data_IF_864934426941
#
_entry.id   IF_864934426941
#
_cell.length_a   1.000
_cell.length_b   1.000
_cell.length_c   1.000
_cell.angle_alpha   90.00
_cell.angle_beta   90.00
_cell.angle_gamma   90.00
#
_symmetry.space_group_name_H-M   'P 1'
#
loop_
_entity.id
_entity.type
_entity.pdbx_description
1 polymer ?
#
# COMPACT_ATOMS: atom_id res chain seq x y z
N UNK A 1 1.65 -14.08 17.32
CA UNK A 1 1.35 -15.19 16.81
C UNK A 1 1.33 -16.18 17.57
N UNK A 2 1.12 -17.66 16.84
CA UNK A 2 0.94 -18.81 17.36
C UNK A 2 1.72 -19.83 16.42
N UNK A 3 2.60 -19.24 15.75
CA UNK A 3 3.40 -19.57 14.36
C UNK A 3 4.75 -19.10 14.77
N UNK A 4 5.39 -19.35 13.87
CA UNK A 4 7.19 -19.10 14.04
C UNK A 4 7.50 -17.94 14.25
N UNK A 5 7.00 -16.66 13.76
CA UNK A 5 7.27 -15.28 14.34
C UNK A 5 7.98 -14.57 12.96
N UNK A 6 7.33 -15.43 11.71
CA UNK A 6 8.29 -14.87 10.41
C UNK A 6 6.36 -14.40 9.28
N UNK A 7 6.23 -13.41 8.82
CA UNK A 7 5.51 -13.54 7.99
C UNK A 7 5.90 -13.59 6.57
N UNK A 8 5.31 -14.04 5.30
CA UNK A 8 5.92 -14.24 3.78
C UNK A 8 5.49 -13.12 3.22
N UNK A 9 5.32 -12.83 2.36
CA UNK A 9 4.67 -12.27 1.00
C UNK A 9 3.51 -13.16 0.29
N UNK A 10 2.31 -12.74 0.14
CA UNK A 10 1.63 -13.31 -0.33
C UNK A 10 1.41 -12.90 -1.55
N UNK A 11 0.61 -14.22 -2.20
CA UNK A 11 -0.16 -13.53 -3.61
C UNK A 11 -0.41 -12.33 -4.33
N UNK A 12 -1.59 -12.22 -3.21
CA UNK A 12 -2.53 -10.41 -3.54
C UNK A 12 -1.54 -9.38 -2.89
N UNK A 13 -2.33 -8.55 -3.58
CA UNK A 13 -2.23 -7.13 -3.48
C UNK A 13 -3.32 -6.25 -3.54
N UNK A 14 -3.56 -5.32 -2.34
CA UNK A 14 -4.26 -4.33 -2.57
C UNK A 14 -4.25 -2.80 -2.16
N UNK A 15 -3.04 -2.65 -2.00
CA UNK A 15 -2.52 -1.40 -1.36
C UNK A 15 -1.31 -1.28 -2.18
N UNK A 16 -1.09 0.05 -2.75
CA UNK A 16 -0.29 0.18 -3.73
C UNK A 16 0.28 1.93 -3.26
N UNK A 17 1.25 2.18 -3.66
CA UNK A 17 1.85 3.90 -3.30
C UNK A 17 2.89 4.25 -4.61
N UNK A 18 2.96 5.66 -5.16
CA UNK A 18 3.16 5.98 -5.80
C UNK A 18 4.47 6.35 -5.88
N UNK A 19 5.35 5.29 -6.59
CA UNK A 19 6.77 5.66 -6.04
C UNK A 19 7.94 6.17 -7.33
N UNK A 20 7.15 6.64 -8.66
CA UNK A 20 7.48 7.30 -9.57
C UNK A 20 6.55 7.95 -10.43
N UNK A 21 6.61 9.26 -10.31
CA UNK A 21 5.96 10.45 -10.96
C UNK A 21 6.46 10.36 -12.48
N UNK A 22 6.14 9.71 -13.79
CA UNK A 22 6.24 9.67 -14.97
C UNK A 22 5.19 9.99 -16.33
N UNK A 23 5.16 9.82 -17.63
CA UNK A 23 4.36 9.96 -18.49
C UNK A 23 3.68 8.27 -18.84
N UNK A 24 2.88 8.24 -18.64
CA UNK A 24 2.06 7.13 -19.19
C UNK A 24 1.29 6.93 -20.46
N UNK A 25 1.55 6.52 -21.58
CA UNK A 25 0.97 6.58 -22.72
C UNK A 25 -0.68 5.69 -22.36
N UNK A 26 -0.96 4.69 -21.89
CA UNK A 26 -2.29 4.03 -21.93
C UNK A 26 -3.66 4.86 -21.17
N UNK A 27 -4.63 5.09 -21.53
CA UNK A 27 -5.39 6.16 -21.38
C UNK A 27 -6.24 5.78 -19.96
N UNK A 28 -6.39 4.10 -19.40
CA UNK A 28 -6.79 3.57 -17.92
C UNK A 28 -5.78 3.93 -17.22
N UNK A 29 -4.72 3.66 -17.42
CA UNK A 29 -3.37 3.62 -16.35
C UNK A 29 -3.12 4.75 -15.97
N UNK A 30 -3.10 6.22 -17.43
CA UNK A 30 -3.04 7.75 -16.93
C UNK A 30 -4.06 7.93 -16.05
N UNK A 31 -5.52 7.79 -16.29
CA UNK A 31 -6.30 7.98 -15.54
C UNK A 31 -6.37 7.58 -14.41
N UNK A 32 -5.75 6.49 -13.98
CA UNK A 32 -5.70 6.05 -12.33
C UNK A 32 -4.35 6.25 -11.82
N UNK A 33 -2.70 7.17 -12.60
CA UNK A 33 -2.16 7.90 -12.03
C UNK A 33 -2.49 9.15 -11.91
N UNK A 34 -3.39 9.78 -12.58
CA UNK A 34 -3.68 11.47 -12.41
C UNK A 34 -4.21 11.46 -11.00
N UNK A 35 -5.69 10.45 -10.83
CA UNK A 35 -6.07 10.33 -9.53
C UNK A 35 -5.19 10.07 -7.92
N UNK A 36 -4.25 9.29 -8.68
CA UNK A 36 -3.19 8.84 -6.95
C UNK A 36 -2.91 9.91 -7.40
N UNK A 37 -1.77 10.57 -8.27
CA UNK A 37 -1.46 11.59 -7.95
C UNK A 37 -1.91 12.88 -7.66
N UNK A 38 -3.13 13.24 -7.86
CA UNK A 38 -4.28 14.31 -6.88
C UNK A 38 -4.96 13.68 -5.81
N UNK A 39 -5.34 12.82 -5.55
CA UNK A 39 -5.51 12.60 -4.31
C UNK A 39 -4.92 11.67 -3.05
N UNK A 40 -3.96 10.80 -3.58
CA UNK A 40 -3.02 9.99 -2.42
C UNK A 40 -1.44 10.66 -2.25
N UNK A 41 -1.07 11.05 -3.51
CA UNK A 41 0.14 11.62 -3.61
C UNK A 41 0.91 10.44 -3.21
N UNK A 42 2.39 10.50 -2.61
CA UNK A 42 3.02 9.73 -2.05
C UNK A 42 2.41 8.63 -0.89
N UNK A 43 1.35 8.63 0.10
CA UNK A 43 0.39 7.88 0.83
C UNK A 43 0.00 6.83 0.22
N UNK A 44 0.20 5.32 0.79
CA UNK A 44 -0.30 4.31 0.26
C UNK A 44 -1.92 4.48 0.02
N UNK A 45 -2.80 3.85 -1.03
CA UNK A 45 -3.84 3.96 -1.19
C UNK A 45 -4.29 2.17 -1.76
N UNK A 46 -5.58 2.28 -1.49
CA UNK A 46 -6.35 0.61 -1.80
C UNK A 46 -6.57 0.78 -3.14
N UNK A 47 -6.77 -0.41 -3.92
CA UNK A 47 -6.99 -0.50 -5.20
C UNK A 47 -8.54 -0.48 -5.56
N UNK A 48 -9.51 -0.43 -4.24
CA UNK A 48 -11.04 -0.21 -4.40
C UNK A 48 -10.91 1.24 -4.01
N UNK A 49 -10.38 1.83 -3.93
CA UNK A 49 -10.58 3.49 -4.09
C UNK A 49 -10.86 4.21 -5.06
N UNK A 50 -9.99 3.38 -6.19
CA UNK A 50 -9.93 3.79 -7.28
C UNK A 50 -11.13 3.70 -8.21
N UNK A 51 -11.73 4.91 -9.41
CA UNK A 51 -12.92 5.01 -10.11
C UNK A 51 -12.91 4.66 -11.13
N UNK A 52 -11.65 4.48 -11.44
CA UNK A 52 -11.76 3.95 -13.36
C UNK A 52 -12.32 2.23 -13.31
N UNK A 53 -12.89 1.58 -14.06
CA UNK A 53 -13.35 0.52 -13.71
C UNK A 53 -12.42 -0.71 -14.34
N UNK A 54 -12.23 -1.70 -14.04
CA UNK A 54 -11.46 -2.60 -13.99
C UNK A 54 -9.84 -2.02 -14.02
N UNK A 55 -9.88 -1.38 -12.91
CA UNK A 55 -8.47 -0.28 -12.22
C UNK A 55 -7.23 -1.31 -12.18
N UNK A 56 -7.51 -2.31 -12.16
CA UNK A 56 -6.75 -4.08 -11.58
C UNK A 56 -5.46 -4.31 -12.96
N UNK A 57 -6.17 -3.86 -14.57
CA UNK A 57 -5.64 -3.90 -15.38
C UNK A 57 -4.53 -2.38 -15.58
N UNK A 58 -4.95 -1.74 -14.93
CA UNK A 58 -4.24 -0.63 -15.09
C UNK A 58 -2.72 -0.46 -13.99
N UNK A 59 -3.38 -0.76 -13.00
CA UNK A 59 -2.46 -1.39 -11.77
C UNK A 59 -1.06 -1.67 -11.98
N UNK A 60 -1.65 -3.17 -12.56
CA UNK A 60 -0.47 -3.63 -13.11
C UNK A 60 0.33 -3.54 -14.16
N UNK A 61 0.05 -2.58 -15.05
CA UNK A 61 1.04 -2.01 -16.19
C UNK A 61 1.61 -0.58 -15.49
N UNK A 62 1.38 -0.41 -14.48
CA UNK A 62 1.66 0.84 -13.85
C UNK A 62 3.02 0.33 -13.26
N UNK A 63 2.81 -1.03 -12.11
CA UNK A 63 3.53 -1.50 -11.42
C UNK A 63 4.83 -2.33 -12.41
N UNK A 64 4.52 -3.04 -13.37
CA UNK A 64 5.25 -3.61 -14.51
C UNK A 64 6.33 -2.18 -14.87
N UNK A 65 5.71 -0.72 -14.49
CA UNK A 65 6.54 -0.01 -15.16
C UNK A 65 7.35 0.87 -14.31
N UNK A 66 7.09 0.75 -12.93
CA UNK A 66 7.88 1.11 -11.87
C UNK A 66 7.54 2.23 -11.25
N UNK A 67 6.13 2.79 -11.94
CA UNK A 67 5.58 3.63 -11.22
C UNK A 67 4.86 3.67 -10.06
N UNK A 68 4.06 2.33 -9.90
CA UNK A 68 3.78 1.75 -8.28
C UNK A 68 4.67 0.95 -8.25
N UNK A 69 4.24 1.10 -6.39
CA UNK A 69 4.80 -0.64 -5.46
C UNK A 69 3.67 -0.71 -5.08
N UNK A 70 3.37 -2.03 -5.40
CA UNK A 70 2.10 -3.10 -4.22
C UNK A 70 2.84 -3.39 -3.38
N UNK A 71 2.24 -3.38 -1.82
CA UNK A 71 2.23 -3.97 -0.65
C UNK A 71 1.66 -5.60 -1.05
N UNK A 72 2.28 -6.59 -0.84
CA UNK A 72 1.25 -7.57 -0.96
C UNK A 72 1.31 -8.12 0.67
N UNK A 73 0.04 -8.78 1.26
CA UNK A 73 -0.73 -9.06 2.05
C UNK A 73 0.47 -10.18 2.60
N UNK A 74 0.75 -9.71 4.10
CA UNK A 74 1.52 -10.18 4.64
C UNK A 74 1.20 -11.16 5.54
N UNK A 75 1.73 -12.88 5.47
CA UNK A 75 0.86 -13.99 6.70
C UNK A 75 1.92 -14.92 7.25
N UNK A 76 1.63 -15.26 8.25
CA UNK A 76 2.14 -16.44 8.80
C UNK A 76 1.24 -17.76 7.93
N UNK A 77 2.26 -18.52 8.52
CA UNK A 77 1.80 -20.26 8.01
C UNK A 77 0.39 -20.14 8.55
N UNK A 78 -0.22 -21.28 7.23
CA UNK A 78 -1.29 -21.31 7.07
C UNK A 78 -2.02 -22.14 8.25
N UNK A 79 -3.28 -21.11 8.70
CA UNK A 79 -3.76 -22.20 10.24
C UNK A 79 -3.45 -21.05 11.41
N UNK A 80 -1.80 -20.22 11.29
CA UNK A 80 -1.17 -19.48 12.25
C UNK A 80 -2.61 -18.06 12.80
N UNK A 81 -2.52 -17.94 14.29
CA UNK A 81 -3.19 -16.75 14.68
C UNK A 81 -2.05 -15.82 14.56
N UNK A 82 -2.64 -14.19 14.24
CA UNK A 82 -1.89 -13.21 14.89
C UNK A 82 -2.40 -11.90 15.40
N UNK A 83 -1.69 -11.33 16.00
CA UNK A 83 -2.40 -10.22 16.58
C UNK A 83 -1.09 -8.98 16.59
N UNK A 84 -1.48 -8.16 16.58
CA UNK A 84 -0.66 -6.73 16.40
C UNK A 84 -1.63 -5.21 17.25
N UNK A 85 -0.82 -4.66 18.16
CA UNK A 85 -1.11 -3.33 18.72
C UNK A 85 -0.11 -2.79 18.40
N UNK A 86 -0.31 -1.34 17.82
CA UNK A 86 0.09 -0.15 17.52
C UNK A 86 -0.04 0.99 18.14
N UNK A 87 1.02 2.18 18.49
CA UNK A 87 0.80 3.42 18.59
C UNK A 87 1.73 4.45 17.83
N UNK A 88 1.16 5.48 17.46
CA UNK A 88 1.87 6.80 17.21
C UNK A 88 2.80 7.63 17.98
N UNK A 89 3.76 7.77 18.43
CA UNK A 89 4.54 8.82 19.15
C UNK A 89 5.38 9.68 18.84
N UNK A 90 5.36 10.71 19.47
CA UNK A 90 6.31 11.92 19.20
C UNK A 90 7.65 11.82 20.17
N UNK A 91 8.60 12.65 20.13
CA UNK A 91 9.79 12.46 20.79
C UNK A 91 10.12 13.52 20.96
N UNK A 92 9.90 13.94 22.66
CA UNK A 92 10.40 15.32 22.67
C UNK A 92 11.72 15.64 23.79
N UNK A 93 12.20 17.18 24.05
CA UNK A 93 13.20 17.06 24.80
C UNK A 93 13.15 15.96 26.30
N UNK A 94 12.02 16.29 26.88
CA UNK A 94 11.78 16.06 28.31
C UNK A 94 10.62 14.36 28.65
N UNK A 95 10.80 13.84 26.93
CA UNK A 95 10.41 12.55 26.79
C UNK A 95 9.52 12.14 25.64
N UNK A 96 8.47 11.42 25.83
CA UNK A 96 7.26 11.32 24.51
C UNK A 96 5.97 11.57 24.72
N UNK A 97 5.31 11.81 23.94
CA UNK A 97 3.85 12.08 24.03
C UNK A 97 3.26 11.15 22.76
N UNK A 98 2.22 10.20 23.15
CA UNK A 98 1.28 8.97 22.95
C UNK A 98 0.28 9.75 21.91
N UNK A 99 0.61 9.90 20.78
CA UNK A 99 -0.80 10.50 20.17
C UNK A 99 -1.89 9.82 19.58
N UNK A 100 -1.83 8.71 20.13
CA UNK A 100 -3.07 7.71 19.61
C UNK A 100 -2.78 6.26 21.07
N UNK A 101 -3.17 7.24 22.45
CA UNK A 101 -3.19 6.42 23.42
C UNK A 101 -5.33 6.20 23.57
#
# INVERSE_FOLDING_TARGET
>A
TTGRGKVTEGAKEEIYSLERDRSVRNRSARKVLEQVKEEYRTLPFAARWLDEPRAEMAITRLEQQGVLHGYPVLKEDDGELVSQAEHTVVITEDGYENLTA
#
